data_IF_484692794548
#
_entry.id   IF_484692794548
#
_cell.length_a   1.000
_cell.length_b   1.000
_cell.length_c   1.000
_cell.angle_alpha   90.00
_cell.angle_beta   90.00
_cell.angle_gamma   90.00
#
_symmetry.space_group_name_H-M   'P 1'
#
loop_
_entity.id
_entity.type
_entity.pdbx_description
1 polymer ?
#
# COMPACT_ATOMS: atom_id res chain seq x y z
N UNK A 1 -17.51 20.03 21.44
CA UNK A 1 -17.47 19.13 20.38
C UNK A 1 -17.24 19.60 18.75
N UNK A 2 -16.27 19.74 18.84
CA UNK A 2 -15.16 20.10 17.44
C UNK A 2 -15.71 19.46 15.82
N UNK A 3 -16.86 20.51 15.44
CA UNK A 3 -17.27 19.97 14.01
C UNK A 3 -15.65 19.84 13.23
N UNK A 4 -15.81 18.71 12.52
CA UNK A 4 -14.53 17.98 12.24
C UNK A 4 -14.47 19.21 10.79
N UNK A 5 -13.01 20.18 10.16
CA UNK A 5 -13.23 20.43 9.25
C UNK A 5 -12.82 19.72 8.02
N UNK A 6 -13.72 20.00 6.80
CA UNK A 6 -13.58 18.89 5.67
C UNK A 6 -12.41 19.44 4.69
N UNK A 7 -11.96 20.90 5.00
CA UNK A 7 -11.17 21.21 3.57
C UNK A 7 -9.68 21.15 3.92
N UNK A 8 -9.09 20.22 5.34
CA UNK A 8 -7.72 19.85 5.49
C UNK A 8 -7.67 18.51 4.80
N UNK A 9 -6.05 19.29 3.21
CA UNK A 9 -6.00 18.26 2.43
C UNK A 9 -5.57 17.05 3.27
N UNK A 10 -5.45 15.57 2.46
CA UNK A 10 -4.73 14.73 3.02
C UNK A 10 -3.22 14.96 1.89
N UNK A 11 -2.61 14.80 3.00
CA UNK A 11 -1.08 14.90 2.50
C UNK A 11 -0.44 13.62 2.52
N UNK A 12 0.29 13.12 1.54
CA UNK A 12 1.18 11.99 1.23
C UNK A 12 2.30 11.95 1.14
N UNK A 13 3.08 11.36 2.00
CA UNK A 13 4.40 11.31 2.00
C UNK A 13 5.68 10.48 2.52
N UNK A 14 6.51 9.78 2.19
CA UNK A 14 6.61 9.42 2.68
C UNK A 14 6.89 9.27 4.93
N UNK A 15 6.96 8.09 5.21
CA UNK A 15 6.67 8.06 6.72
C UNK A 15 8.35 8.67 7.58
N UNK A 16 8.21 9.20 8.32
CA UNK A 16 9.08 9.42 9.59
C UNK A 16 9.98 8.49 10.20
N UNK A 17 10.87 8.12 10.62
CA UNK A 17 11.31 7.81 11.58
C UNK A 17 10.99 7.30 12.96
N UNK A 18 10.34 8.70 13.61
CA UNK A 18 9.02 8.46 14.81
C UNK A 18 7.58 7.76 14.43
N UNK A 19 7.32 7.81 13.38
CA UNK A 19 6.61 7.35 13.14
C UNK A 19 6.01 5.53 12.74
N UNK A 20 7.07 5.07 13.20
CA UNK A 20 7.00 3.17 12.71
C UNK A 20 6.05 2.75 13.80
N UNK A 21 5.29 3.04 15.16
CA UNK A 21 4.24 2.54 15.97
C UNK A 21 3.22 3.12 14.96
N UNK A 22 2.99 4.09 14.33
CA UNK A 22 1.78 4.29 13.72
C UNK A 22 1.78 3.46 12.59
N UNK A 23 2.47 3.23 11.73
CA UNK A 23 2.72 2.09 10.56
C UNK A 23 2.33 1.11 10.69
N UNK A 24 3.24 0.19 12.14
CA UNK A 24 2.68 -0.76 12.39
C UNK A 24 1.09 -1.04 12.64
N UNK A 25 0.80 -0.10 13.48
CA UNK A 25 -0.79 0.09 13.95
C UNK A 25 -1.82 -0.20 12.67
N UNK A 26 -1.29 0.62 11.53
CA UNK A 26 -2.11 0.36 10.26
C UNK A 26 -1.79 -0.81 9.53
N UNK A 27 -0.78 -1.48 9.86
CA UNK A 27 -0.55 -2.45 9.11
C UNK A 27 -0.83 -3.69 10.27
N UNK A 28 -1.44 -4.34 11.21
CA UNK A 28 -2.06 -4.78 12.18
C UNK A 28 -3.44 -4.59 11.80
N UNK A 29 -4.02 -3.48 11.23
CA UNK A 29 -5.47 -3.57 10.72
C UNK A 29 -5.38 -3.92 9.53
N UNK A 30 -4.34 -3.71 8.66
CA UNK A 30 -4.37 -4.34 6.84
C UNK A 30 -4.42 -5.79 7.50
N UNK A 31 -3.81 -6.37 8.18
CA UNK A 31 -3.62 -8.02 7.95
C UNK A 31 -5.13 -8.56 8.81
N UNK A 32 -5.26 -7.70 9.85
CA UNK A 32 -6.85 -8.34 10.07
C UNK A 32 -7.67 -8.14 9.17
N UNK A 33 -7.54 -7.13 8.12
CA UNK A 33 -8.75 -7.08 7.30
C UNK A 33 -8.55 -7.91 5.98
N UNK A 34 -7.61 -8.41 5.15
CA UNK A 34 -6.78 -8.85 4.12
C UNK A 34 -6.42 -10.23 4.28
N UNK A 35 -5.29 -10.32 5.36
CA UNK A 35 -4.46 -11.45 5.50
C UNK A 35 -4.32 -12.31 6.68
N UNK A 36 -5.04 -12.79 7.32
CA UNK A 36 -5.84 -13.25 8.37
C UNK A 36 -5.49 -14.57 8.67
N UNK A 37 -5.09 -15.33 7.17
CA UNK A 37 -4.18 -16.82 6.94
C UNK A 37 -2.79 -16.70 7.12
N UNK A 38 -1.98 -15.93 7.01
CA UNK A 38 -0.96 -15.33 7.54
C UNK A 38 -0.28 -15.05 9.02
N UNK A 39 -1.38 -14.34 9.40
CA UNK A 39 -1.45 -14.15 10.52
C UNK A 39 -0.55 -12.17 11.00
N UNK A 40 -0.81 -11.84 12.10
CA UNK A 40 0.08 -10.59 12.16
C UNK A 40 1.44 -9.92 12.51
N UNK A 41 2.48 -10.06 12.67
CA UNK A 41 3.97 -10.39 13.46
C UNK A 41 4.40 -8.81 13.22
N UNK A 42 4.10 -8.05 14.51
CA UNK A 42 4.83 -6.56 14.85
C UNK A 42 6.59 -7.06 14.45
N UNK A 43 7.59 -7.86 14.73
CA UNK A 43 8.45 -7.29 14.63
C UNK A 43 8.94 -7.71 12.98
N UNK A 44 8.20 -8.37 12.74
CA UNK A 44 8.52 -8.46 11.07
C UNK A 44 7.83 -7.01 10.25
N UNK A 45 7.06 -6.90 10.72
CA UNK A 45 6.45 -5.15 10.07
C UNK A 45 7.48 -3.87 10.42
N UNK A 46 8.17 -4.24 11.46
CA UNK A 46 9.40 -3.08 12.04
C UNK A 46 10.36 -3.31 11.29
N UNK A 47 10.62 -4.48 10.96
CA UNK A 47 12.10 -5.32 10.12
C UNK A 47 12.07 -4.69 8.42
N UNK A 48 10.46 -4.92 8.37
CA UNK A 48 10.16 -4.10 7.01
C UNK A 48 9.96 -2.64 6.77
N UNK A 49 10.04 -1.91 8.00
CA UNK A 49 10.17 -0.43 8.27
C UNK A 49 11.29 0.05 8.04
N UNK A 50 12.29 -0.42 8.81
CA UNK A 50 13.93 -0.39 9.26
C UNK A 50 14.53 -0.60 7.63
N UNK A 51 14.11 -1.67 7.18
CA UNK A 51 14.61 -1.72 5.81
C UNK A 51 14.43 -0.95 4.60
N UNK A 52 13.24 -0.12 5.24
CA UNK A 52 12.13 0.89 4.21
C UNK A 52 12.93 2.06 4.21
N UNK A 53 13.49 2.52 5.51
CA UNK A 53 13.93 3.65 6.39
C UNK A 53 15.69 3.56 5.34
N UNK A 54 16.40 2.15 5.41
CA UNK A 54 17.97 2.12 4.73
C UNK A 54 18.04 1.89 3.72
N UNK A 55 16.92 1.40 2.72
CA UNK A 55 17.05 0.92 1.38
C UNK A 55 16.19 1.78 0.39
N UNK A 56 15.28 2.01 0.86
CA UNK A 56 13.66 2.38 -0.05
C UNK A 56 13.19 1.39 -0.59
N UNK A 57 13.55 0.08 0.19
CA UNK A 57 12.85 -1.74 -0.17
C UNK A 57 12.08 -2.18 0.92
N UNK A 58 10.62 -2.56 0.33
CA UNK A 58 9.26 -1.55 -0.27
C UNK A 58 10.16 -0.30 0.21
N UNK A 59 9.16 0.33 -0.58
CA UNK A 59 9.11 2.19 -0.80
C UNK A 59 7.73 2.44 -0.32
N UNK A 60 7.72 2.71 1.50
CA UNK A 60 6.76 3.14 1.84
C UNK A 60 6.29 4.51 2.03
N UNK A 61 4.57 4.74 0.77
CA UNK A 61 4.34 6.08 1.27
C UNK A 61 2.60 5.75 1.89
N UNK A 62 2.65 7.57 3.04
CA UNK A 62 2.00 6.89 4.23
C UNK A 62 0.89 8.29 3.51
N UNK A 63 -0.26 8.34 3.57
CA UNK A 63 -1.33 9.69 3.48
C UNK A 63 -1.81 9.79 4.91
N UNK A 64 -1.45 11.41 5.70
CA UNK A 64 -2.13 11.78 6.61
C UNK A 64 -2.85 12.43 6.83
N UNK A 65 -3.81 13.23 7.64
CA UNK A 65 -4.98 13.68 7.71
C UNK A 65 -4.95 14.00 8.99
N UNK A 66 -4.96 15.32 9.11
CA UNK A 66 -4.51 16.25 10.64
C UNK A 66 -3.71 15.46 11.99
N UNK A 67 -2.45 15.60 11.31
CA UNK A 67 -1.01 14.94 11.56
C UNK A 67 -1.44 13.93 12.49
N UNK A 68 -2.56 12.70 11.60
CA UNK A 68 -2.73 11.11 12.02
C UNK A 68 -1.86 10.67 11.00
N UNK A 69 -1.30 9.32 10.44
CA UNK A 69 -2.31 8.63 9.48
C UNK A 69 -2.94 7.85 9.70
N UNK A 70 -3.47 8.04 8.06
CA UNK A 70 -5.10 7.11 7.80
C UNK A 70 -4.83 6.30 6.90
N UNK A 71 -3.46 5.88 6.47
CA UNK A 71 -3.27 4.87 5.15
C UNK A 71 -1.88 4.66 4.78
N UNK A 72 -1.50 3.61 4.43
CA UNK A 72 -0.38 3.40 3.70
C UNK A 72 -0.18 3.00 2.33
N UNK A 73 0.57 2.94 1.81
CA UNK A 73 0.89 1.98 0.19
C UNK A 73 2.32 1.65 0.21
N UNK A 74 2.81 0.04 0.31
CA UNK A 74 3.93 -0.50 0.02
C UNK A 74 3.98 -1.08 -1.48
N UNK A 75 5.40 -0.24 -1.94
CA UNK A 75 5.31 -0.46 -2.82
C UNK A 75 7.35 -1.31 -3.13
N UNK A 76 6.72 -2.09 -4.21
CA UNK A 76 9.12 -2.52 -4.84
C UNK A 76 9.10 -2.08 -6.21
N UNK A 77 10.17 -2.11 -6.14
CA UNK A 77 10.86 -2.08 -7.64
C UNK A 77 11.31 -2.70 -8.32
N UNK A 78 11.77 -2.91 -9.48
CA UNK A 78 12.18 -4.51 -9.80
C UNK A 78 12.89 -4.02 -11.50
N UNK A 79 14.08 -4.88 -11.87
CA UNK A 79 14.28 -5.33 -12.91
C UNK A 79 13.93 -6.25 -13.89
N UNK A 80 13.32 -6.05 -15.05
CA UNK A 80 13.48 -7.56 -15.78
C UNK A 80 14.49 -8.09 -16.21
N UNK A 81 13.89 -10.03 -15.60
CA UNK A 81 15.56 -10.45 -15.84
C UNK A 81 15.89 -10.95 -17.15
N UNK A 82 14.63 -10.93 -17.81
CA UNK A 82 14.63 -11.30 -19.19
C UNK A 82 14.41 -9.87 -20.60
N UNK A 83 14.39 -8.50 -19.78
CA UNK A 83 14.42 -7.45 -20.90
C UNK A 83 14.94 -6.22 -20.24
N UNK A 84 15.44 -5.12 -20.43
CA UNK A 84 15.57 -3.91 -20.63
C UNK A 84 14.38 -3.11 -20.07
N UNK A 85 14.88 -2.24 -18.78
CA UNK A 85 13.87 -1.66 -17.90
C UNK A 85 13.36 -2.05 -16.90
N UNK A 86 12.88 -1.09 -15.70
CA UNK A 86 12.58 -1.18 -14.53
C UNK A 86 10.85 -0.69 -14.71
N UNK A 87 10.41 -2.13 -13.77
CA UNK A 87 9.13 -2.32 -13.12
C UNK A 87 8.73 -2.04 -11.60
N UNK A 88 7.56 -1.44 -11.66
CA UNK A 88 7.14 -0.86 -9.91
C UNK A 88 6.00 -1.97 -9.79
N UNK A 89 5.50 -2.48 -8.44
CA UNK A 89 4.42 -3.11 -8.00
C UNK A 89 4.11 -2.32 -6.97
N UNK A 90 2.98 -1.84 -6.54
CA UNK A 90 1.65 -1.81 -5.15
C UNK A 90 1.45 -3.39 -4.93
N UNK A 91 2.11 -3.35 -3.67
CA UNK A 91 2.35 -4.68 -3.18
C UNK A 91 0.63 -4.60 -2.08
N UNK A 92 0.81 -2.99 -1.02
CA UNK A 92 -0.06 -3.25 0.06
C UNK A 92 -1.25 -1.83 -0.40
N UNK A 93 -2.11 -1.62 -0.35
CA UNK A 93 -2.45 -0.37 -0.45
C UNK A 93 -3.58 -0.70 0.94
N UNK A 94 -3.85 0.17 1.77
CA UNK A 94 -4.57 0.27 2.94
C UNK A 94 -5.24 1.54 3.44
N UNK A 95 -6.27 1.75 3.41
CA UNK A 95 -6.61 3.33 4.38
C UNK A 95 -7.82 2.34 5.30
N UNK A 96 -7.37 3.27 6.59
CA UNK A 96 -8.32 2.98 7.69
C UNK A 96 -10.16 3.19 7.28
N UNK A 97 -11.43 2.11 7.61
CA UNK A 97 -12.08 2.17 7.55
C UNK A 97 -12.93 3.70 7.42
N UNK A 98 -12.93 4.16 8.52
CA UNK A 98 -13.15 5.64 8.73
C UNK A 98 -12.96 6.68 7.84
N UNK A 99 -11.45 6.40 7.08
CA UNK A 99 -11.08 7.27 6.05
C UNK A 99 -11.70 6.70 4.50
N UNK A 100 -12.18 5.68 4.45
CA UNK A 100 -12.72 4.35 3.14
C UNK A 100 -14.01 5.75 2.34
N UNK A 101 -13.83 6.05 1.29
CA UNK A 101 -14.45 6.70 0.12
C UNK A 101 -14.28 8.18 -0.09
N UNK A 102 -13.32 8.49 0.53
CA UNK A 102 -12.74 9.80 0.78
C UNK A 102 -11.89 9.74 -0.34
N UNK A 103 -10.67 10.78 -0.53
CA UNK A 103 -9.55 11.25 -1.65
C UNK A 103 -8.09 10.68 -1.28
N UNK A 104 -8.51 9.71 0.06
CA UNK A 104 -6.96 9.07 0.61
C UNK A 104 -6.53 8.06 -0.31
N UNK A 105 -6.77 7.28 -0.67
CA UNK A 105 -6.86 6.22 -1.71
C UNK A 105 -6.09 6.54 -3.03
N UNK A 106 -7.47 7.46 -3.59
CA UNK A 106 -6.62 7.92 -4.77
C UNK A 106 -5.13 8.81 -4.51
N UNK A 107 -5.20 9.62 -3.68
CA UNK A 107 -4.04 10.18 -3.15
C UNK A 107 -2.65 9.46 -3.33
N UNK A 108 -2.54 8.35 -2.28
CA UNK A 108 -1.73 7.33 -2.12
C UNK A 108 -1.39 6.97 -3.69
N UNK A 109 -2.30 6.52 -4.99
CA UNK A 109 -2.20 6.15 -6.08
C UNK A 109 -1.78 7.01 -6.99
N UNK A 110 -2.12 8.15 -7.03
CA UNK A 110 -1.27 9.06 -7.62
C UNK A 110 -0.16 9.32 -7.08
N UNK A 111 0.28 9.61 -5.96
CA UNK A 111 1.78 9.94 -5.67
C UNK A 111 2.47 8.31 -6.22
N UNK A 112 1.89 7.04 -5.85
CA UNK A 112 2.47 5.80 -6.61
C UNK A 112 2.99 5.99 -8.03
N UNK A 113 1.66 6.50 -8.47
CA UNK A 113 1.69 6.63 -10.24
C UNK A 113 3.29 7.79 -10.54
N UNK A 114 3.15 8.65 -9.69
CA UNK A 114 3.58 9.81 -10.09
C UNK A 114 5.60 9.31 -9.64
N UNK A 115 5.87 8.52 -8.77
CA UNK A 115 6.68 8.11 -7.97
C UNK A 115 7.60 7.08 -9.03
N UNK A 116 6.69 6.54 -9.62
CA UNK A 116 7.26 5.28 -10.78
C UNK A 116 7.28 5.52 -11.95
N UNK A 117 6.85 6.92 -12.16
CA UNK A 117 6.82 7.69 -13.92
C UNK A 117 8.21 8.66 -13.58
N UNK A 118 8.99 8.85 -12.53
CA UNK A 118 9.81 9.66 -12.00
C UNK A 118 10.91 8.79 -11.80
N UNK A 119 10.76 7.59 -11.86
CA UNK A 119 11.79 6.36 -11.69
C UNK A 119 12.61 5.98 -13.09
N UNK A 120 11.36 6.64 -14.29
CA UNK A 120 10.66 5.80 -15.58
C UNK A 120 10.88 4.04 -15.46
N UNK A 121 9.72 3.97 -14.88
CA UNK A 121 9.48 2.30 -14.53
C UNK A 121 8.77 2.56 -16.06
N UNK A 122 8.95 1.02 -16.65
CA UNK A 122 7.94 1.11 -18.25
C UNK A 122 6.69 0.35 -18.45
N UNK A 123 6.83 -0.46 -16.53
CA UNK A 123 5.17 -0.85 -16.20
C UNK A 123 5.12 -0.46 -14.68
N UNK A 124 4.06 -0.58 -14.71
CA UNK A 124 3.51 -0.25 -13.18
C UNK A 124 2.42 -1.28 -12.87
N UNK A 125 3.12 -2.68 -11.93
CA UNK A 125 1.82 -3.72 -11.79
C UNK A 125 0.93 -3.52 -10.35
N UNK A 126 0.20 -3.79 -9.89
CA UNK A 126 -0.71 -4.02 -8.77
C UNK A 126 -1.84 -4.50 -8.86
N UNK A 127 -2.85 -4.61 -8.03
CA UNK A 127 -4.06 -5.29 -8.12
C UNK A 127 -4.92 -5.36 -6.49
N UNK A 128 -5.92 -6.57 -6.54
CA UNK A 128 -6.18 -7.13 -5.48
C UNK A 128 -6.13 -8.58 -5.60
N UNK A 129 -5.13 -9.03 -4.60
CA UNK A 129 -4.94 -10.50 -4.10
C UNK A 129 -5.73 -11.34 -3.08
N UNK A 130 -6.22 -10.36 -2.21
CA UNK A 130 -7.01 -10.75 -1.48
C UNK A 130 -8.54 -10.98 -1.51
N UNK A 131 -8.89 -10.40 -2.49
CA UNK A 131 -10.76 -11.16 -2.63
C UNK A 131 -11.27 -9.71 -2.13
N UNK A 132 -11.29 -9.15 -1.30
CA UNK A 132 -12.28 -8.26 -0.42
C UNK A 132 -12.02 -7.06 -1.71
N UNK A 133 -13.30 -6.40 -1.97
CA UNK A 133 -13.40 -5.04 -2.40
C UNK A 133 -13.49 -5.45 -4.04
N UNK A 134 -12.83 -6.36 -4.28
CA UNK A 134 -12.29 -7.04 -6.04
C UNK A 134 -12.88 -5.25 -6.88
N UNK A 135 -13.87 -5.46 -7.25
CA UNK A 135 -14.10 -4.63 -8.76
C UNK A 135 -14.35 -3.19 -7.83
N UNK A 136 -14.68 -2.95 -6.98
CA UNK A 136 -14.23 -1.35 -6.10
C UNK A 136 -12.64 -1.08 -6.53
N UNK A 137 -12.25 -1.95 -5.73
CA UNK A 137 -10.22 -1.78 -6.04
C UNK A 137 -9.99 -1.65 -7.63
N UNK A 138 -10.60 -2.58 -8.47
CA UNK A 138 -10.26 -2.95 -9.59
C UNK A 138 -10.55 -0.91 -10.19
N UNK A 139 -11.86 -1.30 -10.42
CA UNK A 139 -12.34 0.42 -10.47
C UNK A 139 -11.71 1.72 -10.21
N UNK A 140 -11.01 1.50 -8.77
CA UNK A 140 -9.99 2.80 -8.49
C UNK A 140 -8.82 2.47 -9.23
N UNK A 141 -8.02 1.36 -9.53
CA UNK A 141 -6.80 1.48 -10.36
C UNK A 141 -7.15 1.81 -11.67
N UNK A 142 -8.22 1.28 -11.84
CA UNK A 142 -8.59 1.74 -13.91
C UNK A 142 -8.52 3.21 -14.15
N UNK A 143 -9.13 4.08 -12.72
CA UNK A 143 -8.89 5.50 -12.96
C UNK A 143 -7.59 6.20 -13.21
N UNK A 144 -6.81 5.57 -12.35
CA UNK A 144 -5.47 5.58 -12.58
C UNK A 144 -4.54 5.48 -13.73
N UNK A 145 -4.73 4.76 -14.67
CA UNK A 145 -4.12 4.22 -15.96
C UNK A 145 -4.21 2.48 -15.68
N UNK A 146 -4.38 1.99 -14.55
CA UNK A 146 -3.88 0.70 -14.78
C UNK A 146 -5.25 0.01 -15.64
N UNK A 147 -4.89 -1.34 -16.02
CA UNK A 147 -5.70 -2.38 -16.92
C UNK A 147 -5.65 -3.77 -16.22
N UNK A 148 -6.68 -4.39 -16.24
CA UNK A 148 -7.03 -5.87 -16.12
C UNK A 148 -6.56 -6.61 -16.91
N UNK A 149 -5.09 -7.32 -16.57
CA UNK A 149 -3.85 -8.27 -17.26
C UNK A 149 -3.79 -9.48 -16.47
N UNK A 150 -4.87 -10.54 -16.78
CA UNK A 150 -4.47 -11.75 -16.58
C UNK A 150 -5.97 -12.34 -15.57
N UNK A 151 -4.89 -13.60 -14.72
CA UNK A 151 -5.88 -13.91 -13.43
C UNK A 151 -4.68 -13.70 -11.98
N UNK A 152 -5.29 -13.66 -10.76
CA UNK A 152 -4.28 -13.53 -9.98
C UNK A 152 -4.76 -15.40 -9.16
N UNK A 153 -3.97 -15.99 -9.38
CA UNK A 153 -3.26 -17.44 -8.51
C UNK A 153 -2.84 -17.32 -6.90
N UNK A 154 -3.50 -18.00 -6.07
CA UNK A 154 -3.05 -18.06 -4.97
C UNK A 154 -3.09 -19.91 -4.63
N UNK A 155 -1.61 -20.31 -4.01
CA UNK A 155 -1.70 -21.60 -3.20
C UNK A 155 -1.36 -21.34 -2.06
N UNK A 156 -2.24 -22.20 -0.84
CA UNK A 156 -1.73 -21.49 0.29
C UNK A 156 -1.00 -23.08 1.35
N UNK A 157 -0.10 -23.11 2.01
CA UNK A 157 0.03 -24.40 2.73
C UNK A 157 -0.94 -24.39 3.80
N UNK A 158 -1.32 -25.30 4.39
CA UNK A 158 -1.99 -25.64 5.68
C UNK A 158 -0.47 -25.22 6.80
N UNK A 159 -0.28 -24.41 7.65
CA UNK A 159 0.29 -24.65 8.83
C UNK A 159 0.25 -25.46 9.34
N UNK A 160 0.98 -26.54 9.87
CA UNK A 160 1.27 -27.77 10.56
C UNK A 160 0.79 -27.32 12.15
N UNK A 161 -0.58 -27.77 12.85
CA UNK A 161 -0.84 -27.19 13.83
C UNK A 161 0.13 -27.86 14.85
N UNK A 162 1.24 -27.01 15.06
CA UNK A 162 2.05 -27.04 16.66
C UNK A 162 1.11 -26.95 17.66
#
# INVERSE_FOLDING_TARGET
MDRLDPTRPFLVRLPLEDEEDAYVELARQAVAESARHVGFNPERVRETFHRYLAEADPTILVVERKRELVGFLNATMSSYTFADGLYTTQEVLFVRPDCRGTWAATALLEAFVSWSDSLGAVEITGGNDNGLLTEQTARLLERHGFQRVGVFMRRVRKQAHG
#
